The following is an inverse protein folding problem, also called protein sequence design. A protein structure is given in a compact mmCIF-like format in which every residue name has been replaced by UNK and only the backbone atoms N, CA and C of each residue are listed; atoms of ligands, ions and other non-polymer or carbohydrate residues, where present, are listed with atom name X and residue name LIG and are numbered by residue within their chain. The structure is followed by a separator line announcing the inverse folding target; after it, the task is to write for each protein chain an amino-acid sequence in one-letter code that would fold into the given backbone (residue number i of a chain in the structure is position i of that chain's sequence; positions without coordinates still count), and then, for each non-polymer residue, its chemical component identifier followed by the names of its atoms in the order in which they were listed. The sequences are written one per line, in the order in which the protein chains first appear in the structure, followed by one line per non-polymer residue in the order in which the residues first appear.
data_IF_713740700846
#
_entry.id   IF_713740700846
#
_cell.length_a   1.000
_cell.length_b   1.000
_cell.length_c   1.000
_cell.angle_alpha   90.00
_cell.angle_beta   90.00
_cell.angle_gamma   90.00
#
_symmetry.space_group_name_H-M   'P 1'
#
loop_
_entity.id
_entity.type
_entity.pdbx_description
1 polymer ?
#
# COMPACT_ATOMS: atom_id res chain seq x y z
N UNK A 1 -34.52 -20.83 20.46
CA UNK A 1 -33.42 -20.36 20.27
C UNK A 1 -33.14 -19.34 19.26
N UNK A 2 -33.65 -18.61 18.04
CA UNK A 2 -33.16 -17.74 16.58
C UNK A 2 -32.39 -16.82 16.65
N UNK A 3 -31.59 -16.71 17.86
CA UNK A 3 -30.93 -14.97 17.97
C UNK A 3 -29.79 -15.67 17.52
N UNK A 4 -28.96 -16.30 17.73
CA UNK A 4 -27.33 -17.31 17.00
C UNK A 4 -26.84 -17.18 15.60
N UNK A 5 -28.34 -17.86 14.88
CA UNK A 5 -28.17 -17.79 13.57
C UNK A 5 -27.82 -16.50 12.78
N UNK A 6 -28.59 -15.45 12.96
CA UNK A 6 -28.76 -13.70 12.71
C UNK A 6 -27.59 -12.93 13.21
N UNK A 7 -26.50 -13.46 14.23
CA UNK A 7 -25.81 -12.71 14.64
C UNK A 7 -24.94 -12.99 13.62
N UNK A 8 -24.18 -14.45 13.61
CA UNK A 8 -23.31 -14.85 12.89
C UNK A 8 -23.61 -14.47 11.18
N UNK A 9 -24.95 -14.23 10.48
CA UNK A 9 -24.74 -13.11 9.23
C UNK A 9 -24.67 -12.04 9.23
N UNK A 10 -24.47 -11.36 10.69
CA UNK A 10 -24.63 -9.82 10.61
C UNK A 10 -23.05 -9.33 10.44
N UNK A 11 -22.47 -10.06 11.10
CA UNK A 11 -20.89 -10.19 11.56
C UNK A 11 -20.19 -10.59 10.12
N UNK A 12 -20.58 -11.77 9.03
CA UNK A 12 -19.54 -11.73 7.98
C UNK A 12 -20.28 -10.74 6.93
N UNK A 13 -21.24 -10.04 7.04
CA UNK A 13 -21.64 -8.84 6.11
C UNK A 13 -21.39 -7.67 6.40
N UNK A 14 -20.85 -7.31 7.75
CA UNK A 14 -19.80 -6.13 8.12
C UNK A 14 -18.33 -6.55 7.91
N UNK A 15 -17.58 -7.61 8.19
CA UNK A 15 -16.76 -8.26 7.87
C UNK A 15 -16.53 -7.74 6.39
N UNK A 16 -17.15 -8.33 5.51
CA UNK A 16 -17.56 -8.27 3.99
C UNK A 16 -16.75 -6.81 3.50
N UNK A 17 -18.42 -5.71 4.35
CA UNK A 17 -17.84 -4.25 3.96
C UNK A 17 -17.05 -3.44 4.38
N UNK A 18 -16.24 -4.11 5.78
CA UNK A 18 -15.00 -3.75 6.07
C UNK A 18 -13.77 -3.65 4.97
N UNK A 19 -14.32 -5.04 4.36
CA UNK A 19 -12.98 -5.71 3.46
C UNK A 19 -12.61 -4.67 2.14
N UNK A 20 -14.09 -4.59 2.11
CA UNK A 20 -14.01 -3.69 0.42
C UNK A 20 -13.54 -2.20 1.23
N UNK A 21 -13.93 -1.57 2.09
CA UNK A 21 -13.51 -0.84 2.44
C UNK A 21 -11.91 -0.29 2.66
N UNK A 22 -11.98 -1.30 3.38
CA UNK A 22 -10.06 -2.04 3.31
C UNK A 22 -9.28 -2.28 2.33
N UNK A 23 -9.56 -2.36 1.57
CA UNK A 23 -8.92 -2.80 0.12
C UNK A 23 -8.97 -1.53 -0.47
N UNK A 24 -9.93 -0.46 -0.65
CA UNK A 24 -9.86 0.24 -1.17
C UNK A 24 -9.12 1.77 -0.59
N UNK A 25 -9.08 1.49 0.88
CA UNK A 25 -7.86 2.44 1.56
C UNK A 25 -6.56 2.33 1.02
N UNK A 26 -6.34 0.43 1.00
CA UNK A 26 -5.10 0.13 0.96
C UNK A 26 -4.53 0.71 -0.37
N UNK A 27 -5.23 0.64 -1.51
CA UNK A 27 -5.16 1.28 -2.86
C UNK A 27 -4.51 2.36 -2.77
N UNK A 28 -5.62 3.04 -1.85
CA UNK A 28 -4.82 4.99 -1.72
C UNK A 28 -3.87 4.74 -1.31
N UNK A 29 -3.52 4.31 -0.09
CA UNK A 29 -2.10 4.60 0.58
C UNK A 29 -1.07 3.56 -0.59
N UNK A 30 -0.77 2.89 -0.92
CA UNK A 30 -0.16 2.59 -1.35
C UNK A 30 0.23 3.56 -2.85
N UNK A 31 -1.00 4.06 -3.92
CA UNK A 31 -1.14 4.90 -4.44
C UNK A 31 -0.36 6.20 -4.07
N UNK A 32 0.04 6.61 -2.77
CA UNK A 32 0.30 7.80 -2.40
C UNK A 32 1.53 7.26 -1.87
N UNK A 33 1.92 6.53 -1.15
CA UNK A 33 3.24 6.49 -0.84
C UNK A 33 4.15 5.71 -2.10
N UNK A 34 3.68 5.37 -3.02
CA UNK A 34 4.20 5.44 -4.81
C UNK A 34 4.54 6.58 -5.23
N UNK A 35 3.83 7.22 -4.78
CA UNK A 35 4.21 8.60 -5.90
C UNK A 35 4.87 9.44 -4.95
N UNK A 36 5.00 9.59 -3.50
CA UNK A 36 5.75 10.17 -3.18
C UNK A 36 7.15 9.73 -2.93
N UNK A 37 7.38 8.38 -3.47
CA UNK A 37 8.45 7.36 -3.41
C UNK A 37 9.07 8.19 -5.21
N UNK A 38 8.34 8.39 -5.87
CA UNK A 38 8.44 8.78 -7.61
C UNK A 38 8.59 9.82 -7.59
N UNK A 39 8.20 10.94 -6.86
CA UNK A 39 8.37 12.19 -7.03
C UNK A 39 9.86 12.43 -6.27
N UNK A 40 10.46 11.59 -4.80
CA UNK A 40 11.78 11.37 -4.51
C UNK A 40 12.73 11.29 -5.34
N UNK A 41 12.64 10.35 -6.63
CA UNK A 41 13.42 9.75 -7.68
C UNK A 41 13.77 10.72 -8.22
N UNK A 42 12.57 11.35 -9.06
CA UNK A 42 12.35 12.76 -9.97
C UNK A 42 13.32 13.97 -9.31
N UNK A 43 13.22 14.14 -7.86
CA UNK A 43 14.24 14.68 -7.84
C UNK A 43 15.65 14.59 -7.26
N UNK A 44 15.69 13.87 -7.22
CA UNK A 44 17.09 12.96 -6.95
C UNK A 44 17.63 12.66 -8.25
N UNK A 45 17.09 12.59 -9.27
CA UNK A 45 17.83 12.76 -10.93
C UNK A 45 18.03 13.77 -11.07
N UNK A 46 17.10 15.21 -10.71
CA UNK A 46 17.86 16.40 -10.93
C UNK A 46 18.58 17.21 -10.63
N UNK A 47 18.73 16.80 -9.17
CA UNK A 47 19.79 17.23 -8.22
C UNK A 47 20.95 16.30 -9.20
N UNK A 48 21.20 14.97 -9.04
CA UNK A 48 22.16 14.74 -10.16
C UNK A 48 22.35 15.42 -11.45
N UNK A 49 21.75 15.76 -11.93
CA UNK A 49 22.29 16.81 -13.00
C UNK A 49 22.85 18.11 -12.59
N UNK A 50 22.29 18.91 -11.67
CA UNK A 50 23.06 19.40 -10.89
C UNK A 50 24.27 19.30 -10.94
N UNK A 51 24.61 18.44 -9.80
CA UNK A 51 26.25 17.77 -9.93
C UNK A 51 26.73 17.49 -10.74
N UNK A 52 26.29 16.83 -11.93
CA UNK A 52 27.23 16.80 -12.94
C UNK A 52 27.00 18.28 -13.93
N UNK A 53 26.05 19.30 -13.92
CA UNK A 53 26.67 20.71 -13.75
C UNK A 53 27.84 21.52 -12.78
N UNK A 54 27.79 21.23 -11.80
CA UNK A 54 28.97 21.88 -10.81
C UNK A 54 29.94 21.55 -11.33
N UNK A 55 30.26 20.25 -11.68
CA UNK A 55 30.99 19.04 -11.81
C UNK A 55 32.44 19.68 -13.11
N UNK A 56 31.41 20.08 -13.81
CA UNK A 56 31.86 20.88 -14.80
C UNK A 56 32.48 21.97 -15.22
N UNK A 57 32.78 22.96 -13.58
CA UNK A 57 33.39 24.19 -13.35
C UNK A 57 34.25 23.99 -12.21
N UNK A 58 34.80 23.06 -11.94
CA UNK A 58 35.88 22.31 -10.61
C UNK A 58 36.19 23.76 -10.16
N UNK A 59 36.47 25.19 -11.25
CA UNK A 59 37.30 26.15 -10.31
C UNK A 59 36.65 27.59 -10.82
N UNK A 60 35.27 27.39 -11.12
CA UNK A 60 34.58 28.61 -11.21
C UNK A 60 34.17 29.28 -10.15
N UNK A 61 34.97 30.65 -10.11
CA UNK A 61 34.54 31.63 -9.01
C UNK A 61 32.90 32.05 -9.39
N UNK A 62 31.91 32.50 -8.15
CA UNK A 62 30.61 32.20 -7.63
C UNK A 62 30.09 31.23 -7.76
N UNK A 63 30.69 29.59 -7.76
CA UNK A 63 30.66 28.30 -7.72
C UNK A 63 29.77 28.02 -6.09
N UNK A 64 28.40 27.97 -6.74
CA UNK A 64 27.52 27.21 -5.32
C UNK A 64 26.74 26.33 -5.27
N UNK A 65 26.21 26.05 -4.45
CA UNK A 65 24.47 25.10 -4.50
C UNK A 65 23.89 25.22 -4.76
N UNK A 66 23.63 25.21 -6.48
CA UNK A 66 22.01 24.71 -6.58
C UNK A 66 21.57 23.49 -6.46
N UNK A 67 21.15 22.90 -6.07
CA UNK A 67 20.80 21.70 -5.26
C UNK A 67 19.31 21.94 -5.30
N UNK A 68 19.58 23.03 -4.03
CA UNK A 68 18.28 23.15 -2.92
C UNK A 68 17.25 24.02 -3.60
N UNK A 69 17.29 24.11 -5.09
CA UNK A 69 16.03 24.87 -5.73
C UNK A 69 14.76 23.74 -5.89
N UNK A 70 15.54 22.68 -6.22
CA UNK A 70 14.57 21.27 -6.43
C UNK A 70 13.64 21.21 -5.38
N UNK A 71 12.53 21.05 -5.59
CA UNK A 71 11.07 20.79 -4.69
C UNK A 71 9.90 19.77 -5.54
N UNK A 72 9.74 19.22 -4.72
CA UNK A 72 8.27 18.20 -5.01
C UNK A 72 7.80 18.45 -5.88
N UNK A 73 7.46 20.24 -6.16
CA UNK A 73 6.52 21.28 -6.87
C UNK A 73 7.17 21.32 -8.29
N UNK A 74 8.46 21.51 -8.88
CA UNK A 74 9.00 22.13 -9.54
C UNK A 74 10.16 20.99 -10.53
N UNK A 75 10.11 19.61 -9.74
CA UNK A 75 11.71 18.70 -10.19
C UNK A 75 10.88 18.36 -12.01
N UNK A 76 9.77 18.65 -11.85
CA UNK A 76 9.46 17.90 -13.53
C UNK A 76 8.63 18.95 -14.56
N UNK A 77 9.07 20.38 -14.32
CA UNK A 77 8.73 21.64 -15.28
C UNK A 77 10.03 22.62 -15.19
N UNK A 78 10.51 22.49 -16.31
CA UNK A 78 11.72 23.17 -16.30
C UNK A 78 11.53 24.68 -16.32
N UNK A 79 10.43 25.56 -16.79
CA UNK A 79 10.73 26.92 -16.30
C UNK A 79 10.63 27.28 -14.92
N UNK A 80 9.73 26.71 -14.02
CA UNK A 80 9.86 26.62 -12.69
C UNK A 80 11.19 26.23 -11.91
N UNK A 81 11.96 25.68 -12.50
CA UNK A 81 13.26 25.00 -12.24
C UNK A 81 14.07 26.86 -12.63
N UNK A 82 14.15 27.23 -13.66
CA UNK A 82 15.13 27.86 -13.96
C UNK A 82 14.56 29.27 -13.36
N UNK A 83 13.33 29.70 -12.95
CA UNK A 83 13.04 30.62 -11.92
C UNK A 83 13.41 30.37 -11.03
N UNK A 84 13.49 29.58 -10.24
CA UNK A 84 14.01 29.08 -9.28
C UNK A 84 15.68 29.33 -8.92
N UNK A 85 16.49 28.74 -10.14
CA UNK A 85 17.80 28.68 -10.10
C UNK A 85 17.94 30.47 -10.54
N UNK A 86 17.14 31.30 -11.32
CA UNK A 86 17.75 32.88 -11.18
C UNK A 86 17.29 33.54 -10.00
N UNK A 87 16.30 33.11 -9.14
CA UNK A 87 15.73 33.59 -7.80
C UNK A 87 17.04 33.35 -6.86
N UNK A 88 17.94 31.62 -6.88
CA UNK A 88 18.50 31.85 -6.03
C UNK A 88 19.63 32.35 -6.52
N UNK A 89 20.61 32.74 -7.77
CA UNK A 89 21.58 33.32 -8.11
C UNK A 89 21.49 34.57 -7.97
N UNK A 90 20.66 35.25 -8.10
CA UNK A 90 19.99 36.88 -7.77
C UNK A 90 20.59 36.67 -6.17
N UNK A 91 20.40 36.19 -5.53
CA UNK A 91 20.64 36.01 -3.82
C UNK A 91 21.66 35.87 -3.46
N UNK A 92 22.49 35.23 -4.34
CA UNK A 92 23.56 34.80 -4.23
C UNK A 92 24.67 36.08 -4.67
N UNK A 93 24.49 36.36 -5.79
CA UNK A 93 24.94 37.99 -6.22
C UNK A 93 25.14 39.43 -5.42
N UNK A 94 24.41 39.08 -5.17
CA UNK A 94 23.53 40.60 -3.89
C UNK A 94 24.70 40.15 -2.41
N UNK A 95 24.79 38.86 -1.73
CA UNK A 95 25.54 38.59 -1.09
C UNK A 95 26.65 38.89 -1.33
N UNK A 96 27.29 38.27 -2.61
CA UNK A 96 28.43 38.22 -2.59
C UNK A 96 29.53 39.55 -3.61
N UNK A 97 28.09 40.78 -3.93
CA UNK A 97 28.76 41.57 -4.84
C UNK A 97 29.56 41.59 -5.86
N UNK A 98 28.56 40.26 -6.45
CA UNK A 98 28.73 40.15 -7.83
C UNK A 98 27.92 41.31 -9.03
N UNK A 99 28.49 41.62 -9.95
CA UNK A 99 27.48 43.02 -10.61
C UNK A 99 27.32 42.31 -12.08
N UNK A 100 27.41 40.47 -12.04
CA UNK A 100 27.63 40.08 -13.76
C UNK A 100 27.26 38.88 -13.04
N UNK A 101 26.79 38.11 -13.81
CA UNK A 101 26.36 36.37 -13.66
C UNK A 101 27.86 35.96 -14.16
N UNK A 102 28.33 34.75 -13.88
CA UNK A 102 29.62 34.15 -13.95
C UNK A 102 29.23 32.97 -14.91
N UNK A 103 30.50 32.26 -15.50
CA UNK A 103 29.73 31.86 -16.50
C UNK A 103 29.03 30.53 -16.53
N UNK A 104 29.70 29.96 -14.97
CA UNK A 104 28.48 29.00 -14.28
C UNK A 104 27.51 29.37 -14.33
N UNK A 105 26.36 30.65 -14.06
CA UNK A 105 25.79 30.79 -13.80
C UNK A 105 24.76 31.15 -14.84
N UNK A 106 25.50 31.75 -15.84
CA UNK A 106 24.94 31.84 -17.12
C UNK A 106 24.89 30.50 -17.98
N UNK A 107 25.63 29.07 -17.89
CA UNK A 107 25.67 28.22 -18.40
C UNK A 107 24.41 27.08 -17.71
N UNK A 108 23.76 27.24 -16.48
CA UNK A 108 22.67 27.28 -15.79
C UNK A 108 21.64 27.88 -16.16
N UNK A 109 21.27 28.91 -16.82
CA UNK A 109 20.30 29.79 -16.98
C UNK A 109 20.18 29.90 -18.25
N UNK A 110 21.01 29.45 -19.17
CA UNK A 110 20.48 29.88 -20.98
C UNK A 110 20.91 28.30 -21.70
N UNK A 111 19.88 27.99 -22.79
CA UNK A 111 20.12 27.10 -23.59
C UNK A 111 21.16 26.60 -23.49
N UNK A 112 21.49 25.32 -23.42
CA UNK A 112 22.77 25.19 -23.83
C UNK A 112 22.90 23.61 -22.97
N UNK A 113 23.83 22.43 -22.98
CA UNK A 113 23.97 20.84 -22.51
C UNK A 113 23.49 20.89 -21.44
N UNK A 114 23.49 22.33 -20.41
CA UNK A 114 23.77 22.12 -18.98
C UNK A 114 22.43 22.93 -18.58
N UNK A 115 21.75 23.61 -19.33
CA UNK A 115 20.30 24.66 -18.95
C UNK A 115 19.44 23.75 -17.80
N UNK A 116 20.07 23.98 -16.92
CA UNK A 116 18.59 23.65 -15.70
C UNK A 116 17.13 23.20 -15.82
N UNK A 117 16.77 24.17 -16.94
CA UNK A 117 15.32 23.78 -17.58
C UNK A 117 14.86 22.61 -18.10
N UNK A 118 15.78 21.76 -19.23
CA UNK A 118 15.97 20.56 -19.34
C UNK A 118 16.49 19.74 -18.33
N UNK A 119 16.41 19.15 -17.00
CA UNK A 119 16.76 18.85 -16.00
C UNK A 119 15.35 18.05 -15.68
N UNK A 120 14.41 19.20 -15.99
CA UNK A 120 13.12 18.44 -15.72
C UNK A 120 12.47 17.12 -16.30
N UNK A 121 13.24 16.83 -17.61
CA UNK A 121 12.92 15.45 -18.52
C UNK A 121 13.13 14.54 -17.74
N UNK A 122 14.30 14.63 -17.22
CA UNK A 122 15.21 13.45 -16.14
C UNK A 122 14.77 13.23 -14.90
N UNK A 123 13.83 14.70 -13.98
CA UNK A 123 13.37 14.55 -13.01
C UNK A 123 11.62 13.36 -13.86
N UNK A 124 11.14 13.95 -14.57
CA UNK A 124 10.04 12.96 -15.09
C UNK A 124 10.05 12.10 -15.56
N UNK A 125 11.08 11.61 -16.26
CA UNK A 125 11.22 10.34 -16.82
C UNK A 125 11.95 9.49 -15.61
N UNK A 126 12.66 9.82 -14.56
CA UNK A 126 12.65 8.88 -13.75
C UNK A 126 11.25 8.62 -12.55
N UNK A 127 10.60 9.41 -12.54
CA UNK A 127 9.16 9.74 -11.80
C UNK A 127 8.15 8.50 -12.61
N UNK A 128 8.07 8.34 -13.84
CA UNK A 128 7.62 7.42 -14.54
C UNK A 128 8.07 6.17 -14.34
N UNK A 129 9.41 5.95 -14.74
CA UNK A 129 9.96 4.75 -14.28
C UNK A 129 9.91 4.12 -13.00
N UNK A 130 10.17 4.99 -12.31
CA UNK A 130 9.73 4.17 -10.42
C UNK A 130 8.23 4.35 -10.01
N UNK A 131 7.40 4.86 -10.20
CA UNK A 131 6.05 4.65 -9.97
C UNK A 131 5.33 3.62 -10.35
N UNK A 132 5.02 3.16 -11.04
CA UNK A 132 4.91 1.83 -11.88
C UNK A 132 5.55 0.68 -10.92
N UNK A 133 6.67 0.72 -10.54
CA UNK A 133 7.10 -1.02 -9.63
C UNK A 133 6.92 -0.40 -8.58
N UNK A 134 7.08 0.90 -7.81
CA UNK A 134 6.54 1.05 -6.42
C UNK A 134 4.73 0.81 -6.45
N UNK A 135 4.24 1.38 -7.33
CA UNK A 135 3.00 0.96 -7.32
C UNK A 135 2.33 -0.74 -7.05
N UNK A 136 3.01 -1.10 -7.52
CA UNK A 136 3.25 -2.91 -7.22
C UNK A 136 3.19 -3.39 -6.27
N UNK A 137 4.48 -2.90 -5.71
CA UNK A 137 5.44 -3.33 -4.57
C UNK A 137 4.22 -3.19 -3.31
N UNK A 138 3.95 -1.54 -3.62
CA UNK A 138 3.25 -1.29 -2.16
C UNK A 138 1.79 -2.09 -2.26
N UNK A 139 1.22 -1.65 -3.25
CA UNK A 139 -0.14 -2.70 -2.93
C UNK A 139 -0.10 -4.09 -2.81
N UNK A 140 0.99 -4.85 -3.19
CA UNK A 140 0.91 -6.26 -2.79
C UNK A 140 1.34 -6.53 -1.40
N UNK A 141 2.04 -5.36 -1.01
CA UNK A 141 2.33 -5.64 0.42
C UNK A 141 0.78 -5.29 1.54
N UNK A 142 -0.04 -4.04 1.07
CA UNK A 142 -0.75 -3.27 1.70
C UNK A 142 -2.21 -4.37 1.22
N UNK A 143 -2.34 -4.94 0.39
CA UNK A 143 -3.28 -6.23 0.13
C UNK A 143 -3.11 -7.21 0.93
N UNK A 144 -1.82 -7.77 1.06
CA UNK A 144 -1.43 -9.04 1.53
C UNK A 144 -1.83 -8.40 3.08
N UNK A 145 -1.81 -7.52 3.69
CA UNK A 145 -1.81 -7.13 4.86
C UNK A 145 -3.49 -7.29 5.07
N UNK A 146 -4.43 -6.97 4.33
CA UNK A 146 -5.99 -6.20 4.25
C UNK A 146 -6.14 -7.98 4.28
N UNK A 147 -5.71 -8.92 3.13
CA UNK A 147 -6.00 -10.58 3.08
C UNK A 147 -5.63 -11.14 4.32
N UNK A 148 -4.74 -11.26 4.63
CA UNK A 148 -3.90 -11.73 5.80
C UNK A 148 -4.85 -11.52 7.05
N UNK A 149 -5.47 -10.08 7.70
CA UNK A 149 -6.30 -10.06 8.65
C UNK A 149 -8.14 -9.88 8.51
N UNK A 150 -8.26 -10.22 6.80
CA UNK A 150 -9.55 -10.93 6.71
C UNK A 150 -10.02 -11.70 6.98
N UNK A 151 -8.66 -13.04 6.70
CA UNK A 151 -8.56 -14.83 6.81
C UNK A 151 -8.52 -14.72 8.49
N UNK A 152 -7.50 -13.80 8.95
CA UNK A 152 -7.97 -14.04 10.84
C UNK A 152 -9.31 -13.96 11.02
N UNK A 153 -10.02 -13.00 10.82
CA UNK A 153 -11.80 -13.02 10.99
C UNK A 153 -12.41 -13.77 11.09
N UNK A 154 -12.27 -14.65 9.33
CA UNK A 154 -13.05 -15.68 8.92
C UNK A 154 -13.07 -16.86 9.78
N UNK A 155 -11.74 -17.16 9.98
CA UNK A 155 -11.68 -18.44 10.71
C UNK A 155 -12.06 -18.20 12.10
N UNK A 156 -11.93 -16.69 12.76
CA UNK A 156 -12.67 -16.79 14.08
C UNK A 156 -13.88 -17.11 14.35
N UNK A 157 -14.61 -16.49 13.04
CA UNK A 157 -16.02 -15.95 13.11
C UNK A 157 -16.32 -17.95 12.40
N UNK A 158 -15.86 -18.47 11.84
CA UNK A 158 -16.66 -19.95 11.25
C UNK A 158 -16.01 -21.41 12.30
N UNK A 159 -14.97 -20.96 13.12
CA UNK A 159 -14.69 -21.79 14.00
C UNK A 159 -15.62 -22.08 15.38
N UNK A 160 -16.46 -21.21 15.66
CA UNK A 160 -17.32 -21.76 16.65
C UNK A 160 -18.60 -22.27 16.26
N UNK A 161 -18.85 -21.88 15.16
CA UNK A 161 -20.03 -22.92 14.09
C UNK A 161 -19.50 -24.32 13.75
N UNK A 162 -18.25 -24.91 13.48
CA UNK A 162 -17.67 -26.24 13.48
C UNK A 162 -17.93 -26.63 14.35
N UNK A 163 -18.04 -26.12 15.50
CA UNK A 163 -17.60 -26.26 17.14
C UNK A 163 -18.85 -26.68 17.09
N UNK A 164 -19.78 -26.14 17.23
CA UNK A 164 -21.50 -26.51 17.84
C UNK A 164 -21.97 -27.59 16.92
N UNK A 165 -21.46 -27.50 15.29
CA UNK A 165 -22.23 -27.99 14.37
C UNK A 165 -21.24 -30.24 14.95
N UNK A 166 -20.17 -30.29 15.54
CA UNK A 166 -19.78 -31.32 15.77
C UNK A 166 -20.12 -32.00 17.20
N UNK A 167 -20.54 -31.18 18.11
CA UNK A 167 -21.41 -31.49 19.52
C UNK A 167 -22.60 -31.98 18.89
N UNK A 168 -23.15 -31.40 18.19
CA UNK A 168 -24.80 -32.12 17.69
C UNK A 168 -24.85 -33.16 16.76
N UNK A 169 -23.76 -33.36 16.40
CA UNK A 169 -23.53 -34.76 15.53
C UNK A 169 -23.49 -35.45 16.72
N UNK A 170 -22.19 -35.39 17.73
CA UNK A 170 -21.78 -36.30 18.75
C UNK A 170 -23.13 -36.37 19.29
N UNK A 171 -23.91 -35.65 19.79
CA UNK A 171 -25.06 -35.59 20.41
C UNK A 171 -26.30 -36.86 19.30
N UNK A 172 -26.54 -36.52 18.50
CA UNK A 172 -26.94 -37.49 17.69
C UNK A 172 -26.36 -38.98 17.47
N UNK A 173 -25.66 -39.60 17.45
CA UNK A 173 -24.60 -40.18 17.56
C UNK A 173 -25.25 -41.30 18.72
N UNK A 174 -24.54 -40.70 19.93
CA UNK A 174 -24.90 -41.32 21.16
C UNK A 174 -26.65 -41.50 21.29
N UNK A 175 -27.57 -40.61 20.75
CA UNK A 175 -28.80 -40.74 21.21
C UNK A 175 -29.46 -41.94 20.25
N UNK A 176 -28.58 -41.71 18.58
CA UNK A 176 -29.18 -43.33 17.89
C UNK A 176 -28.89 -44.73 18.87
N UNK A 177 -27.48 -44.41 18.80
CA UNK A 177 -27.22 -45.47 19.86
C UNK A 177 -28.53 -45.86 21.05
N UNK A 178 -28.30 -45.14 21.73
CA UNK A 178 -29.43 -45.06 22.65
C UNK A 178 -30.81 -45.36 22.58
N UNK A 179 -31.24 -45.26 21.14
CA UNK A 179 -32.80 -45.16 20.93
C UNK A 179 -33.00 -46.62 20.36
N UNK A 180 -31.61 -47.11 19.41
CA UNK A 180 -31.53 -48.15 19.38
C UNK A 180 -30.94 -49.46 19.72
N UNK A 181 -30.50 -49.25 21.04
CA UNK A 181 -30.76 -50.09 22.50
C UNK A 181 -32.29 -50.51 23.04
N UNK A 182 -33.06 -49.22 23.54
CA UNK A 182 -34.11 -49.16 23.93
C UNK A 182 -35.19 -50.15 23.17
N UNK A 183 -34.97 -50.07 21.63
CA UNK A 183 -36.00 -50.74 20.73
C UNK A 183 -35.84 -52.07 20.42
N UNK A 184 -34.30 -52.27 20.78
CA UNK A 184 -33.88 -54.03 21.30
C UNK A 184 -34.44 -54.62 22.11
N UNK A 185 -34.15 -54.03 23.71
CA UNK A 185 -35.40 -54.00 24.92
C UNK A 185 -36.17 -54.86 24.60
N UNK A 186 -36.96 -53.77 24.01
CA UNK A 186 -38.79 -53.68 23.82
C UNK A 186 -39.39 -55.15 23.07
N UNK A 187 -38.13 -55.11 21.86
CA UNK A 187 -38.54 -56.27 20.68
C UNK A 187 -38.60 -57.92 21.67
N UNK A 188 -37.45 -58.03 22.41
CA UNK A 188 -36.77 -59.05 23.37
C UNK A 188 -38.21 -59.15 24.58
N UNK A 189 -38.80 -58.30 25.06
CA UNK A 189 -39.48 -58.30 26.20
C UNK A 189 -40.74 -58.90 25.47
N UNK A 190 -41.30 -58.65 24.01
CA UNK A 190 -42.43 -59.08 23.40
C UNK A 190 -42.52 -60.97 22.99
N UNK A 191 -41.14 -61.07 22.80
CA UNK A 191 -40.78 -62.40 22.58
C UNK A 191 -41.35 -62.82 23.59
N UNK A 192 -40.43 -62.91 25.07
CA UNK A 192 -40.71 -63.78 25.91
C UNK A 192 -42.61 -63.79 26.61
N UNK A 193 -43.28 -62.22 26.28
CA UNK A 193 -44.60 -62.35 26.74
C UNK A 193 -45.18 -63.43 25.68
N UNK A 194 -44.82 -63.87 24.33
CA UNK A 194 -45.31 -65.15 23.41
C UNK A 194 -44.92 -66.41 24.24
N UNK A 195 -44.10 -66.41 24.13
CA UNK A 195 -43.57 -67.39 24.58
C UNK A 195 -44.41 -68.21 25.90
N UNK A 196 -44.73 -67.90 26.68
CA UNK A 196 -45.54 -67.49 28.20
C UNK A 196 -46.98 -68.00 27.87
N UNK A 197 -47.75 -67.37 26.84
CA UNK A 197 -48.76 -67.32 26.86
C UNK A 197 -49.14 -68.81 25.73
N UNK A 198 -48.45 -69.43 25.14
CA UNK A 198 -48.64 -71.30 24.65
C UNK A 198 -48.02 -71.77 25.70
#
# INVERSE_FOLDING_TARGET
MPEVGSLGGCLLYALNQWSITATASAKAAAAKAAGDAATEAGMKAVVSKINELIAAFPNANGLFDLTKIVTSSNYNCGPSLVESAIKRITEYNALKGFDRMTPFQNTATMPGKYFVGDFAKAGSAAYDEVLPSKIAAFEKTKLGAVDATYTSFQTSIIAPIITIVVIVLIMVIIYLILRYRRKKKMKKKLQYIKLLEE
#
